data_IF_071142368761
#
_entry.id   IF_071142368761
#
_cell.length_a   1.000
_cell.length_b   1.000
_cell.length_c   1.000
_cell.angle_alpha   90.00
_cell.angle_beta   90.00
_cell.angle_gamma   90.00
#
_symmetry.space_group_name_H-M   'P 1'
#
loop_
_entity.id
_entity.type
_entity.pdbx_description
1 polymer ?
#
# COMPACT_ATOMS: atom_id res chain seq x y z
N UNK A 1 22.50 -15.80 -6.47
CA UNK A 1 22.35 -16.86 -7.97
C UNK A 1 22.08 -17.97 -8.21
N UNK A 2 22.47 -18.98 -7.28
CA UNK A 2 21.52 -20.15 -7.35
C UNK A 2 20.14 -19.99 -6.88
N UNK A 3 19.54 -19.46 -6.31
CA UNK A 3 18.40 -18.98 -5.82
C UNK A 3 17.69 -18.79 -7.13
N UNK A 4 17.85 -17.75 -8.11
CA UNK A 4 17.35 -17.40 -9.28
C UNK A 4 17.26 -18.61 -10.44
N UNK A 5 18.51 -19.75 -10.56
CA UNK A 5 18.33 -20.87 -11.18
C UNK A 5 17.63 -21.88 -10.65
N UNK A 6 17.00 -21.80 -9.52
CA UNK A 6 16.00 -22.99 -8.83
C UNK A 6 14.69 -22.34 -9.06
N UNK A 7 14.57 -21.09 -8.46
CA UNK A 7 12.91 -20.35 -8.76
C UNK A 7 12.63 -20.77 -10.31
N UNK A 8 13.71 -20.03 -11.35
CA UNK A 8 13.82 -20.14 -12.47
C UNK A 8 12.98 -21.25 -12.92
N UNK A 9 14.00 -22.84 -12.65
CA UNK A 9 13.59 -23.84 -12.83
C UNK A 9 11.67 -24.34 -12.54
N UNK A 10 11.86 -23.88 -11.18
CA UNK A 10 10.74 -24.49 -11.02
C UNK A 10 8.96 -23.94 -11.05
N UNK A 11 9.22 -22.44 -11.89
CA UNK A 11 8.58 -22.01 -12.57
C UNK A 11 8.53 -22.36 -13.95
N UNK A 12 9.63 -22.80 -14.56
CA UNK A 12 9.48 -23.45 -16.51
C UNK A 12 10.09 -21.76 -17.04
N UNK A 13 10.72 -21.04 -16.21
CA UNK A 13 10.65 -19.72 -16.66
C UNK A 13 12.94 -19.87 -17.70
N UNK A 14 13.03 -20.51 -16.26
CA UNK A 14 14.90 -20.59 -17.23
C UNK A 14 14.14 -22.34 -17.31
N UNK A 15 15.07 -23.08 -18.64
CA UNK A 15 15.19 -24.25 -19.02
C UNK A 15 16.88 -25.09 -18.63
N UNK A 16 16.54 -26.67 -18.58
CA UNK A 16 17.62 -26.66 -18.15
C UNK A 16 18.83 -26.67 -18.61
N UNK A 17 18.87 -26.62 -20.12
CA UNK A 17 19.96 -26.03 -21.15
C UNK A 17 20.27 -24.99 -20.75
N UNK A 18 19.50 -23.33 -20.31
CA UNK A 18 19.85 -22.07 -20.50
C UNK A 18 20.74 -22.34 -19.27
N UNK A 19 20.65 -23.20 -18.12
CA UNK A 19 21.10 -23.34 -16.50
C UNK A 19 22.45 -23.88 -16.83
N UNK A 20 22.49 -24.99 -18.03
CA UNK A 20 23.78 -25.91 -18.15
C UNK A 20 24.56 -25.20 -18.94
N UNK A 21 24.38 -23.88 -19.98
CA UNK A 21 24.97 -23.22 -20.74
C UNK A 21 25.86 -22.48 -20.18
N UNK A 22 24.94 -21.71 -19.28
CA UNK A 22 25.19 -20.83 -18.17
C UNK A 22 26.91 -21.21 -16.86
N UNK A 23 26.30 -22.42 -16.51
CA UNK A 23 27.22 -22.85 -15.95
C UNK A 23 28.38 -23.61 -16.70
N UNK A 24 28.22 -23.97 -17.31
CA UNK A 24 29.71 -24.65 -18.78
C UNK A 24 30.43 -23.18 -19.37
N UNK A 25 29.58 -21.76 -19.20
CA UNK A 25 30.62 -21.32 -19.37
C UNK A 25 31.16 -20.05 -18.03
N UNK A 26 30.84 -20.48 -16.88
CA UNK A 26 31.34 -20.33 -15.71
C UNK A 26 32.75 -21.64 -15.55
N UNK A 27 32.45 -22.70 -15.87
CA UNK A 27 33.31 -23.84 -15.62
C UNK A 27 34.36 -23.26 -16.82
N UNK A 28 34.60 -23.10 -17.93
CA UNK A 28 35.16 -22.54 -18.70
C UNK A 28 35.92 -21.49 -18.63
N UNK A 29 35.40 -20.40 -17.83
CA UNK A 29 36.17 -19.60 -17.51
C UNK A 29 36.71 -19.04 -16.47
N UNK A 30 36.71 -20.03 -15.40
CA UNK A 30 37.46 -20.37 -14.26
C UNK A 30 38.29 -21.68 -14.04
N UNK A 31 40.30 -20.97 -13.65
CA UNK A 31 41.09 -22.31 -13.95
C UNK A 31 41.17 -23.37 -12.50
N UNK A 32 39.78 -23.25 -11.31
CA UNK A 32 40.01 -24.18 -10.87
C UNK A 32 38.11 -24.11 -10.09
N UNK A 33 37.37 -24.06 -11.53
CA UNK A 33 35.55 -24.13 -11.09
C UNK A 33 35.38 -24.88 -9.74
N UNK A 34 33.68 -24.27 -8.87
CA UNK A 34 33.81 -24.99 -8.02
C UNK A 34 32.86 -26.24 -8.27
N UNK A 35 33.27 -27.52 -7.39
CA UNK A 35 32.80 -28.91 -7.77
C UNK A 35 30.70 -28.59 -8.43
N UNK A 36 30.57 -27.69 -6.95
CA UNK A 36 28.86 -27.61 -7.83
C UNK A 36 29.09 -27.10 -8.85
N UNK A 37 29.40 -26.14 -9.53
CA UNK A 37 28.98 -26.04 -10.80
C UNK A 37 29.19 -27.06 -11.62
N UNK A 38 30.43 -27.88 -11.45
CA UNK A 38 30.17 -29.60 -12.22
C UNK A 38 29.17 -30.09 -11.78
N UNK A 39 28.63 -30.39 -10.92
CA UNK A 39 27.80 -31.14 -10.85
C UNK A 39 26.11 -30.53 -11.17
N UNK A 40 26.36 -29.38 -11.38
CA UNK A 40 24.96 -28.56 -11.94
C UNK A 40 25.46 -28.90 -13.39
N UNK A 41 26.14 -28.64 -14.29
CA UNK A 41 26.17 -29.10 -15.50
C UNK A 41 25.90 -30.17 -15.79
N UNK A 42 26.68 -31.82 -15.23
CA UNK A 42 26.16 -32.87 -15.24
C UNK A 42 24.60 -33.14 -15.17
N UNK A 43 24.04 -32.25 -14.46
CA UNK A 43 22.60 -33.06 -13.94
C UNK A 43 21.92 -33.72 -15.05
N UNK A 44 21.26 -34.61 -15.46
CA UNK A 44 20.57 -35.35 -16.23
C UNK A 44 19.33 -34.83 -17.13
N UNK A 45 18.29 -34.04 -15.77
CA UNK A 45 17.19 -33.09 -15.70
C UNK A 45 17.42 -32.16 -14.95
N UNK A 46 16.12 -31.09 -15.26
CA UNK A 46 15.84 -30.08 -14.35
C UNK A 46 15.44 -30.54 -13.25
N UNK A 47 15.26 -31.48 -12.55
CA UNK A 47 14.78 -31.89 -11.43
C UNK A 47 16.06 -31.92 -10.53
N UNK A 48 16.61 -32.74 -10.90
CA UNK A 48 17.88 -33.23 -10.64
C UNK A 48 18.93 -31.95 -10.20
N UNK A 49 18.78 -31.01 -11.59
CA UNK A 49 19.28 -29.38 -10.77
C UNK A 49 18.46 -28.40 -9.98
N UNK A 50 16.98 -28.79 -9.75
CA UNK A 50 16.77 -28.23 -8.67
C UNK A 50 17.28 -28.97 -7.20
N UNK A 51 17.01 -30.41 -7.33
CA UNK A 51 17.68 -30.85 -6.19
C UNK A 51 19.05 -30.40 -5.68
N UNK A 52 20.11 -30.31 -6.40
CA UNK A 52 21.14 -29.94 -6.46
C UNK A 52 21.44 -28.31 -5.67
N UNK A 53 20.69 -27.14 -6.92
CA UNK A 53 20.47 -26.64 -6.20
C UNK A 53 19.44 -25.64 -4.54
N UNK A 54 19.27 -26.53 -4.02
CA UNK A 54 17.99 -26.94 -2.86
C UNK A 54 19.11 -26.91 -1.88
N UNK A 55 19.73 -27.55 -2.55
CA UNK A 55 21.17 -27.89 -1.16
C UNK A 55 22.16 -26.42 -0.62
N UNK A 56 22.24 -25.44 -1.39
CA UNK A 56 22.43 -24.27 -1.54
C UNK A 56 22.21 -23.20 -1.18
N UNK A 57 20.58 -23.19 -1.44
CA UNK A 57 19.86 -22.47 -1.60
C UNK A 57 19.82 -22.07 0.16
N UNK A 58 19.55 -20.55 0.79
CA UNK A 58 19.45 -20.84 2.30
C UNK A 58 18.37 -20.56 2.58
N UNK A 59 17.06 -20.17 1.62
CA UNK A 59 15.58 -20.20 1.62
C UNK A 59 15.19 -18.87 1.69
N UNK A 60 16.42 -17.72 2.14
CA UNK A 60 16.35 -16.46 2.36
C UNK A 60 15.93 -15.95 0.96
N UNK A 61 14.46 -15.04 1.09
CA UNK A 61 13.75 -14.60 0.05
C UNK A 61 14.95 -13.39 -0.21
N UNK A 62 15.56 -12.77 -1.15
CA UNK A 62 16.48 -11.59 -1.50
C UNK A 62 15.31 -10.62 -2.70
N UNK A 63 15.20 -9.38 -2.31
CA UNK A 63 14.43 -8.95 -3.29
C UNK A 63 15.43 -8.89 -4.47
N UNK A 64 16.40 -8.85 -4.71
CA UNK A 64 17.33 -9.08 -5.92
C UNK A 64 16.91 -10.49 -6.72
N UNK A 65 16.38 -11.27 -6.48
CA UNK A 65 16.75 -12.79 -6.60
C UNK A 65 14.97 -12.19 -7.58
N UNK A 66 13.44 -11.76 -6.94
CA UNK A 66 12.55 -11.57 -7.55
C UNK A 66 12.61 -10.43 -8.63
N UNK A 67 13.74 -9.50 -8.23
CA UNK A 67 13.76 -8.56 -9.49
C UNK A 67 14.48 -9.20 -10.89
N UNK A 68 15.11 -10.00 -10.31
CA UNK A 68 15.83 -10.69 -11.66
C UNK A 68 15.36 -11.71 -12.08
N UNK A 69 14.14 -12.47 -11.92
CA UNK A 69 13.52 -12.97 -12.30
C UNK A 69 12.15 -12.20 -13.08
N UNK A 70 11.83 -10.92 -12.44
CA UNK A 70 10.85 -10.07 -13.40
C UNK A 70 11.78 -9.78 -14.77
N UNK A 71 13.22 -9.52 -14.65
CA UNK A 71 13.69 -9.04 -15.62
C UNK A 71 14.01 -10.07 -16.73
N UNK A 72 14.32 -11.85 -16.18
CA UNK A 72 13.97 -12.46 -17.46
C UNK A 72 12.90 -12.36 -18.01
N UNK A 73 11.72 -13.15 -17.28
CA UNK A 73 10.38 -12.90 -17.41
C UNK A 73 10.34 -11.60 -18.89
N UNK A 74 10.61 -10.63 -18.69
CA UNK A 74 10.49 -9.87 -19.47
C UNK A 74 11.14 -10.05 -20.31
N UNK A 75 12.45 -10.09 -20.81
CA UNK A 75 13.30 -10.66 -21.94
C UNK A 75 12.51 -11.70 -22.91
N UNK A 76 12.13 -12.87 -22.09
CA UNK A 76 11.03 -13.77 -22.69
C UNK A 76 10.02 -13.46 -23.27
N UNK A 77 9.40 -12.79 -22.47
CA UNK A 77 7.63 -12.33 -23.46
C UNK A 77 8.05 -11.63 -24.28
N UNK A 78 8.66 -10.64 -24.34
CA UNK A 78 9.34 -9.91 -25.33
C UNK A 78 10.02 -10.52 -26.30
N UNK A 79 10.64 -10.94 -26.65
CA UNK A 79 11.15 -12.59 -27.55
C UNK A 79 10.40 -13.32 -28.05
N UNK A 80 9.19 -13.47 -27.56
CA UNK A 80 8.12 -14.48 -27.77
C UNK A 80 8.43 -15.69 -27.01
N UNK A 81 9.48 -16.03 -26.49
CA UNK A 81 10.13 -17.20 -25.76
C UNK A 81 9.20 -17.87 -24.73
N UNK A 82 8.24 -16.98 -23.74
CA UNK A 82 7.19 -17.33 -23.14
C UNK A 82 5.84 -17.07 -23.66
N UNK A 83 4.80 -17.42 -23.07
CA UNK A 83 3.41 -16.60 -23.01
C UNK A 83 3.41 -15.58 -22.20
N UNK A 84 2.28 -14.48 -22.38
CA UNK A 84 1.88 -14.14 -21.83
C UNK A 84 1.38 -14.45 -20.39
N UNK A 85 0.49 -15.12 -20.26
CA UNK A 85 -0.37 -16.18 -18.98
C UNK A 85 1.27 -16.51 -18.26
N UNK A 86 2.12 -17.33 -18.67
CA UNK A 86 3.72 -17.65 -17.94
C UNK A 86 4.25 -16.33 -17.01
N UNK A 87 4.37 -15.25 -17.91
CA UNK A 87 4.74 -14.04 -17.62
C UNK A 87 4.33 -13.13 -16.53
N UNK A 88 2.85 -13.32 -16.76
CA UNK A 88 1.45 -12.90 -15.92
C UNK A 88 1.85 -13.75 -14.66
N UNK A 89 1.88 -15.22 -14.65
CA UNK A 89 2.13 -15.58 -13.61
C UNK A 89 3.20 -15.66 -12.79
N UNK A 90 4.36 -15.41 -13.09
CA UNK A 90 5.62 -15.00 -12.41
C UNK A 90 5.76 -13.80 -11.90
N UNK A 91 4.97 -13.01 -12.36
CA UNK A 91 4.99 -11.44 -11.84
C UNK A 91 3.64 -11.39 -10.66
N UNK A 92 2.86 -12.23 -10.72
CA UNK A 92 2.08 -13.21 -9.74
C UNK A 92 2.53 -13.32 -8.83
N UNK A 93 3.60 -14.13 -8.67
CA UNK A 93 4.08 -15.10 -7.53
C UNK A 93 5.53 -14.01 -6.77
N UNK A 94 6.00 -13.22 -7.93
CA UNK A 94 6.73 -11.95 -7.44
C UNK A 94 6.23 -11.41 -6.05
N UNK A 95 5.02 -10.63 -6.79
CA UNK A 95 4.19 -9.88 -6.14
C UNK A 95 3.74 -10.54 -4.75
N UNK A 96 3.43 -11.80 -4.64
CA UNK A 96 2.84 -12.38 -3.48
C UNK A 96 3.75 -12.93 -2.37
N UNK A 97 5.38 -12.21 -3.26
CA UNK A 97 6.49 -12.59 -1.75
C UNK A 97 6.40 -11.73 -1.12
N UNK A 98 6.00 -10.44 -1.01
CA UNK A 98 6.08 -9.47 -0.18
C UNK A 98 7.09 -8.86 0.36
N UNK A 99 8.25 -9.17 -0.98
CA UNK A 99 10.05 -8.78 -0.47
C UNK A 99 10.31 -7.66 -0.90
N UNK A 100 9.34 -7.07 -2.29
CA UNK A 100 10.07 -6.00 -2.61
C UNK A 100 9.51 -4.64 -2.19
N UNK A 101 9.85 -3.25 -3.16
CA UNK A 101 9.04 -2.39 -2.23
C UNK A 101 7.64 -1.86 -2.27
N UNK A 102 6.47 -1.04 -1.82
CA UNK A 102 5.74 -0.95 -1.46
C UNK A 102 4.94 -0.51 -3.04
N UNK A 103 5.87 0.00 -3.71
CA UNK A 103 5.32 0.51 -5.16
C UNK A 103 5.78 -0.80 -5.58
N UNK A 104 6.38 -1.39 -5.62
CA UNK A 104 6.59 -2.45 -6.70
C UNK A 104 6.13 -3.68 -6.29
N UNK A 105 5.48 -4.30 -5.21
CA UNK A 105 3.92 -5.07 -4.74
C UNK A 105 2.85 -4.54 -5.70
N UNK A 106 2.49 -3.13 -5.23
CA UNK A 106 1.50 -2.18 -5.90
C UNK A 106 0.80 -2.79 -7.12
N UNK A 107 1.96 -2.21 -7.95
CA UNK A 107 2.59 -2.51 -9.95
C UNK A 107 2.30 -3.73 -10.08
N UNK A 108 3.13 -5.06 -9.70
CA UNK A 108 3.09 -6.37 -9.53
C UNK A 108 1.83 -6.88 -9.65
N UNK A 109 1.29 -6.82 -8.42
CA UNK A 109 -0.34 -6.98 -7.55
C UNK A 109 -1.16 -7.01 -8.62
N UNK A 110 -1.20 -5.89 -9.77
CA UNK A 110 -2.54 -5.57 -10.41
C UNK A 110 -2.41 -6.61 -11.81
N UNK A 111 -1.34 -7.45 -11.89
CA UNK A 111 -1.25 -8.70 -12.78
C UNK A 111 -2.08 -9.70 -12.13
N UNK A 112 -2.92 -9.50 -11.25
CA UNK A 112 -3.44 -10.63 -10.16
C UNK A 112 -4.64 -10.64 -11.25
N UNK A 113 -5.10 -9.47 -11.56
CA UNK A 113 -6.53 -8.69 -12.02
C UNK A 113 -6.39 -9.17 -13.68
N UNK A 114 -5.25 -9.55 -14.45
CA UNK A 114 -4.82 -9.54 -15.73
C UNK A 114 -5.93 -10.29 -16.44
N UNK A 115 -6.75 -11.36 -16.22
CA UNK A 115 -7.54 -12.33 -16.19
C UNK A 115 -9.38 -11.72 -16.38
N UNK A 116 -9.33 -10.49 -15.39
CA UNK A 116 -10.51 -9.43 -15.42
C UNK A 116 -10.21 -8.81 -16.50
N UNK A 117 -8.80 -7.89 -16.33
CA UNK A 117 -8.45 -6.72 -17.30
C UNK A 117 -9.10 -7.21 -18.86
N UNK A 118 -8.97 -8.61 -19.35
CA UNK A 118 -9.27 -9.29 -20.25
C UNK A 118 -10.79 -8.63 -20.96
N UNK A 119 -11.65 -8.89 -20.22
CA UNK A 119 -12.83 -8.32 -20.43
C UNK A 119 -13.30 -7.14 -20.46
N UNK A 120 -12.21 -6.14 -20.11
CA UNK A 120 -12.38 -4.85 -20.58
C UNK A 120 -12.39 -4.23 -21.84
N UNK A 121 -12.93 -2.80 -22.41
CA UNK A 121 -13.37 -2.22 -23.48
C UNK A 121 -11.23 -2.10 -24.33
N UNK A 122 -10.36 -2.22 -23.71
CA UNK A 122 -8.75 -2.01 -23.83
C UNK A 122 -7.97 -2.79 -22.97
N UNK A 123 -8.00 -4.30 -23.63
CA UNK A 123 -6.86 -4.91 -23.07
C UNK A 123 -5.64 -4.49 -23.13
N UNK A 124 -5.47 -4.02 -24.32
CA UNK A 124 -3.67 -4.00 -24.90
C UNK A 124 -3.20 -2.59 -24.55
N UNK A 125 -3.92 -1.87 -23.86
CA UNK A 125 -3.48 -0.46 -23.39
C UNK A 125 -3.16 -0.98 -21.98
N UNK A 126 -3.50 -1.54 -21.39
CA UNK A 126 -3.34 -2.47 -19.73
C UNK A 126 -1.81 -2.39 -19.66
N UNK A 127 -2.01 -3.95 -20.74
CA UNK A 127 -0.41 -4.32 -21.20
C UNK A 127 0.13 -3.60 -21.70
N UNK A 128 0.46 -2.78 -22.77
CA UNK A 128 1.55 -1.94 -22.59
C UNK A 128 1.99 -0.92 -21.90
N UNK A 129 0.66 -0.60 -21.00
CA UNK A 129 1.19 0.15 -19.33
C UNK A 129 2.22 -0.36 -18.45
N UNK A 130 1.64 -2.06 -18.48
CA UNK A 130 2.46 -2.80 -17.52
C UNK A 130 3.92 -3.14 -17.96
N UNK A 131 3.66 -3.84 -19.07
CA UNK A 131 5.16 -3.67 -20.02
C UNK A 131 6.35 -2.51 -19.77
N UNK A 132 5.47 -1.10 -19.88
CA UNK A 132 6.31 0.20 -19.82
C UNK A 132 6.86 -0.43 -18.37
N UNK A 133 5.89 -0.35 -17.79
CA UNK A 133 6.23 -0.81 -16.03
C UNK A 133 7.50 -1.06 -15.81
N UNK A 134 7.77 -2.75 -16.31
CA UNK A 134 8.10 -4.01 -15.94
C UNK A 134 9.41 -3.85 -16.84
N UNK A 135 9.65 -2.87 -17.71
CA UNK A 135 10.61 -2.13 -18.75
C UNK A 135 11.89 -1.91 -17.77
N UNK A 136 11.73 -1.38 -16.95
CA UNK A 136 12.68 -0.81 -15.14
C UNK A 136 13.36 -1.86 -15.10
N UNK A 137 12.94 -3.29 -15.71
CA UNK A 137 13.30 -4.60 -14.95
C UNK A 137 14.60 -5.10 -15.63
N UNK A 138 14.49 -4.63 -17.40
CA UNK A 138 15.12 -5.16 -18.55
C UNK A 138 16.87 -5.46 -18.55
N UNK A 139 16.85 -4.42 -17.89
CA UNK A 139 18.77 -4.76 -17.35
C UNK A 139 19.09 -5.91 -16.75
N UNK A 140 18.13 -6.81 -16.35
CA UNK A 140 18.78 -8.22 -15.77
C UNK A 140 18.53 -9.52 -17.04
N UNK A 141 19.81 -9.78 -17.40
CA UNK A 141 19.29 -11.05 -18.15
C UNK A 141 20.15 -11.83 -17.18
N UNK A 142 20.24 -13.25 -17.99
CA UNK A 142 21.15 -14.44 -17.42
C UNK A 142 22.56 -14.14 -17.37
N UNK A 143 22.63 -14.01 -18.93
CA UNK A 143 24.19 -14.07 -19.43
C UNK A 143 25.17 -12.71 -18.10
N UNK A 144 24.40 -11.57 -17.92
CA UNK A 144 24.65 -10.43 -17.01
C UNK A 144 25.09 -10.45 -15.53
N UNK A 145 24.93 -12.00 -14.96
CA UNK A 145 24.86 -12.13 -13.58
C UNK A 145 25.88 -11.73 -12.84
N UNK A 146 26.76 -11.61 -13.02
CA UNK A 146 28.05 -10.32 -12.66
C UNK A 146 28.06 -9.25 -12.23
N UNK A 147 26.81 -8.91 -12.88
CA UNK A 147 26.06 -7.19 -12.76
C UNK A 147 25.09 -6.78 -11.93
N UNK A 148 24.55 -8.12 -11.84
CA UNK A 148 22.90 -7.77 -10.89
C UNK A 148 22.95 -7.07 -9.82
N UNK A 149 24.50 -7.13 -8.60
CA UNK A 149 24.14 -6.62 -7.49
C UNK A 149 24.16 -4.79 -7.91
N UNK A 150 24.68 -4.53 -9.06
CA UNK A 150 25.02 -3.40 -9.56
C UNK A 150 23.92 -2.75 -10.04
N UNK A 151 23.15 -3.37 -11.03
CA UNK A 151 21.87 -3.37 -11.25
C UNK A 151 20.87 -2.66 -10.22
N UNK A 152 20.59 -4.50 -9.27
CA UNK A 152 20.07 -3.35 -8.07
C UNK A 152 19.69 -2.67 -7.53
N UNK A 153 21.25 -2.16 -7.18
CA UNK A 153 21.81 -1.18 -6.41
C UNK A 153 21.08 -0.12 -7.23
N UNK A 154 21.41 0.64 -8.47
CA UNK A 154 21.05 1.78 -8.70
C UNK A 154 19.44 1.94 -9.18
N UNK A 155 18.41 0.51 -9.53
CA UNK A 155 17.17 0.25 -9.37
C UNK A 155 16.80 0.91 -7.97
N UNK A 156 17.33 0.57 -6.91
CA UNK A 156 17.01 0.73 -5.15
C UNK A 156 17.05 2.03 -5.37
N UNK A 157 18.39 2.59 -5.57
CA UNK A 157 17.99 4.14 -5.52
C UNK A 157 16.76 4.54 -6.04
N UNK A 158 16.09 4.62 -7.46
CA UNK A 158 15.35 4.90 -8.15
C UNK A 158 13.96 4.72 -7.28
N UNK A 159 13.91 3.59 -6.68
CA UNK A 159 12.58 2.90 -5.96
C UNK A 159 12.28 3.82 -4.69
N UNK A 160 13.90 3.66 -4.05
CA UNK A 160 13.75 4.70 -2.37
C UNK A 160 13.29 6.25 -3.02
N UNK A 161 13.55 6.91 -4.08
CA UNK A 161 13.28 7.93 -4.09
C UNK A 161 11.63 8.03 -4.37
N UNK A 162 10.39 7.08 -5.49
CA UNK A 162 9.64 6.52 -5.84
C UNK A 162 8.64 6.72 -4.32
N UNK A 163 9.55 5.69 -3.80
CA UNK A 163 8.48 5.53 -2.25
C UNK A 163 8.51 6.37 -0.93
N UNK A 164 9.33 7.27 -1.20
CA UNK A 164 9.64 8.28 -0.42
C UNK A 164 8.23 9.73 -0.93
N UNK A 165 8.85 10.02 -2.00
CA UNK A 165 7.41 10.59 -2.73
C UNK A 165 5.65 10.52 -2.46
N UNK A 166 5.40 8.72 -2.61
CA UNK A 166 4.49 8.42 -2.04
C UNK A 166 4.01 8.83 -1.16
N UNK A 167 4.79 8.40 -0.32
CA UNK A 167 4.98 8.47 1.40
C UNK A 167 4.57 9.76 1.97
N UNK A 168 5.66 10.92 1.50
CA UNK A 168 4.77 12.23 1.59
C UNK A 168 3.96 12.25 0.94
N UNK A 169 3.71 12.44 -0.21
CA UNK A 169 1.99 12.33 -0.92
C UNK A 169 0.97 11.86 0.04
N UNK A 170 1.10 10.76 1.14
CA UNK A 170 0.37 9.96 1.90
C UNK A 170 0.10 10.85 3.12
N UNK A 171 1.21 11.68 3.85
CA UNK A 171 1.57 12.16 4.75
C UNK A 171 0.94 13.50 4.82
N UNK A 172 0.86 14.00 3.54
CA UNK A 172 0.10 15.45 3.34
C UNK A 172 -1.45 15.27 3.06
N UNK A 173 -1.67 13.94 2.38
CA UNK A 173 -3.13 13.60 2.27
C UNK A 173 -3.59 13.42 3.77
N UNK A 174 -2.97 12.51 4.75
CA UNK A 174 -3.16 12.62 5.87
C UNK A 174 -3.23 13.72 6.88
N UNK A 175 -2.40 14.82 6.97
CA UNK A 175 -2.93 16.49 7.17
C UNK A 175 -3.79 16.56 6.97
N UNK A 176 -4.05 16.95 5.72
CA UNK A 176 -5.37 17.33 4.78
C UNK A 176 -6.81 17.02 5.28
N UNK A 177 -6.59 15.89 5.40
CA UNK A 177 -7.49 14.61 5.88
C UNK A 177 -7.90 15.36 7.55
N UNK A 178 -6.80 15.19 8.25
CA UNK A 178 -6.67 15.48 9.93
C UNK A 178 -7.50 17.34 9.79
N UNK A 179 -6.46 18.15 9.19
CA UNK A 179 -7.20 19.54 9.11
C UNK A 179 -8.94 19.76 8.68
N UNK A 180 -9.22 18.69 7.81
CA UNK A 180 -10.44 18.83 7.44
C UNK A 180 -11.51 18.60 8.13
N UNK A 181 -11.11 17.52 9.08
CA UNK A 181 -11.75 17.12 10.56
C UNK A 181 -11.94 17.69 11.68
N UNK A 182 -10.74 18.40 11.74
CA UNK A 182 -10.71 19.61 12.82
C UNK A 182 -11.41 20.57 12.66
N UNK A 183 -11.76 21.30 11.02
CA UNK A 183 -12.20 22.19 11.13
C UNK A 183 -13.99 22.07 10.82
N UNK A 184 -14.21 20.98 10.75
CA UNK A 184 -16.09 20.48 10.70
C UNK A 184 -15.96 20.23 12.27
N UNK A 185 -15.28 19.92 13.43
CA UNK A 185 -15.38 19.98 14.48
C UNK A 185 -15.34 21.10 15.22
N UNK A 186 -14.66 21.94 14.73
CA UNK A 186 -14.77 23.70 15.31
C UNK A 186 -16.29 23.97 14.64
N UNK A 187 -16.79 23.83 13.46
CA UNK A 187 -17.71 24.32 12.84
C UNK A 187 -19.28 23.74 13.71
N UNK A 188 -19.52 22.60 13.76
CA UNK A 188 -20.29 21.99 15.14
C UNK A 188 -20.16 22.54 16.52
N UNK A 189 -19.24 22.92 16.93
CA UNK A 189 -19.29 23.21 18.62
C UNK A 189 -19.43 24.87 18.08
N UNK A 190 -19.28 25.80 17.13
CA UNK A 190 -19.61 26.89 17.10
C UNK A 190 -20.74 27.11 16.58
N UNK A 191 -21.94 26.08 15.94
CA UNK A 191 -23.10 26.37 15.73
C UNK A 191 -23.75 26.04 17.38
N UNK A 192 -23.53 24.76 17.33
CA UNK A 192 -23.99 23.83 18.99
C UNK A 192 -23.86 25.21 20.37
N UNK A 193 -22.55 26.35 20.11
CA UNK A 193 -22.83 27.24 20.99
C UNK A 193 -23.62 28.49 20.69
N UNK A 194 -23.69 28.68 19.28
CA UNK A 194 -24.72 29.66 18.47
C UNK A 194 -26.28 29.36 19.36
N UNK A 195 -26.76 27.77 18.37
CA UNK A 195 -28.09 27.81 18.76
C UNK A 195 -28.06 27.96 20.57
N UNK A 196 -27.50 27.26 21.35
CA UNK A 196 -27.45 27.85 22.85
C UNK A 196 -27.29 28.93 23.24
N UNK A 197 -26.98 30.06 22.63
CA UNK A 197 -26.75 31.61 23.26
C UNK A 197 -28.50 31.77 22.62
N UNK A 198 -28.80 31.37 21.59
CA UNK A 198 -30.31 31.83 21.20
C UNK A 198 -30.98 31.03 22.16
N UNK A 199 -31.35 30.10 22.52
CA UNK A 199 -32.32 29.09 23.06
C UNK A 199 -32.04 30.04 24.69
N UNK A 200 -30.66 30.28 25.09
CA UNK A 200 -30.74 31.43 26.09
C UNK A 200 -31.56 32.64 26.13
N UNK A 201 -31.33 33.19 25.05
CA UNK A 201 -32.20 34.78 24.35
C UNK A 201 -33.78 33.93 24.50
N UNK A 202 -33.91 33.51 23.84
CA UNK A 202 -35.71 32.95 23.82
C UNK A 202 -35.95 32.55 25.63
N UNK A 203 -35.32 32.43 26.33
CA UNK A 203 -35.47 31.47 27.37
C UNK A 203 -35.88 33.26 28.14
N UNK A 204 -34.65 34.06 27.98
CA UNK A 204 -34.65 35.11 28.90
C UNK A 204 -36.02 36.10 28.26
N UNK A 205 -36.12 36.31 27.12
CA UNK A 205 -37.19 37.01 26.60
C UNK A 205 -38.59 36.44 27.22
N UNK A 206 -38.94 35.56 27.06
CA UNK A 206 -40.19 34.73 27.70
C UNK A 206 -40.54 35.33 29.05
N UNK A 207 -39.27 35.02 29.87
CA UNK A 207 -39.17 35.34 31.26
C UNK A 207 -39.59 36.51 31.32
N UNK A 208 -38.74 37.52 30.69
CA UNK A 208 -38.97 39.30 30.34
C UNK A 208 -40.55 39.66 30.25
N UNK A 209 -40.80 38.70 29.36
CA UNK A 209 -42.34 39.03 28.93
C UNK A 209 -43.50 38.83 29.85
N UNK A 210 -43.03 37.62 30.36
CA UNK A 210 -43.80 37.17 31.93
C UNK A 210 -43.72 37.70 32.60
N UNK A 211 -43.09 38.67 33.20
CA UNK A 211 -42.75 40.12 34.31
C UNK A 211 -43.47 41.07 33.71
N UNK A 212 -43.18 40.90 32.78
CA UNK A 212 -44.26 42.44 32.70
C UNK A 212 -45.91 42.33 32.02
N UNK A 213 -46.37 41.59 32.50
CA UNK A 213 -47.81 41.06 32.45
C UNK A 213 -48.47 41.45 31.21
N UNK A 214 -48.06 41.03 29.97
CA UNK A 214 -48.17 41.27 28.85
C UNK A 214 -48.95 40.38 28.39
N UNK A 215 -49.30 39.04 28.94
CA UNK A 215 -50.11 37.80 28.57
C UNK A 215 -51.46 37.76 28.99
N UNK A 216 -51.95 36.97 28.39
CA UNK A 216 -53.57 36.50 28.90
C UNK A 216 -53.41 35.36 29.99
N UNK A 217 -54.38 35.41 31.23
CA UNK A 217 -54.65 34.56 32.34
C UNK A 217 -54.59 33.24 32.39
N UNK A 218 -54.86 32.40 31.24
CA UNK A 218 -55.47 31.34 31.47
C UNK A 218 -54.09 30.15 30.85
N UNK A 219 -53.20 30.74 30.49
CA UNK A 219 -52.20 30.10 29.40
C UNK A 219 -51.12 30.05 30.77
N UNK A 220 -51.16 30.72 32.44
CA UNK A 220 -50.25 31.22 32.86
C UNK A 220 -49.45 30.25 33.66
N UNK A 221 -50.33 28.97 34.41
CA UNK A 221 -49.75 28.38 35.37
C UNK A 221 -48.69 26.82 34.43
N UNK A 222 -49.54 26.57 34.05
CA UNK A 222 -48.90 25.06 32.52
C UNK A 222 -47.42 25.85 32.06
N UNK A 223 -47.24 26.69 31.72
CA UNK A 223 -46.26 27.12 30.53
C UNK A 223 -45.18 27.57 32.06
N UNK A 224 -45.62 28.14 32.61
CA UNK A 224 -44.29 28.39 34.11
C UNK A 224 -44.08 27.52 34.60
N UNK A 225 -45.13 26.40 35.09
CA UNK A 225 -44.21 25.31 35.82
C UNK A 225 -43.47 24.65 34.24
N UNK A 226 -43.59 24.51 33.38
CA UNK A 226 -43.15 23.90 32.06
C UNK A 226 -41.25 24.84 32.37
N UNK A 227 -41.79 26.06 31.70
CA UNK A 227 -40.41 27.21 31.47
C UNK A 227 -39.35 26.77 33.06
N UNK A 228 -39.91 26.98 34.35
CA UNK A 228 -39.00 26.91 35.49
C UNK A 228 -38.14 25.81 35.46
N UNK A 229 -38.86 24.49 35.44
CA UNK A 229 -38.79 23.43 35.28
C UNK A 229 -37.41 23.24 34.05
N UNK A 230 -37.59 23.54 33.13
CA UNK A 230 -36.39 23.78 31.73
C UNK A 230 -35.58 24.65 32.53
N UNK A 231 -35.85 25.95 33.30
CA UNK A 231 -34.38 26.63 33.90
C UNK A 231 -33.90 26.01 34.66
N UNK A 232 -34.05 25.32 35.65
CA UNK A 232 -33.48 24.71 36.52
C UNK A 232 -32.77 23.27 36.11
N UNK A 233 -33.57 23.05 35.16
CA UNK A 233 -32.98 21.67 34.53
C UNK A 233 -31.34 21.92 33.82
N UNK A 234 -32.03 22.59 32.48
CA UNK A 234 -31.44 23.05 31.64
C UNK A 234 -29.85 23.13 31.69
N UNK A 235 -30.19 24.68 32.55
CA UNK A 235 -28.82 25.61 32.69
C UNK A 235 -28.07 24.89 33.14
N UNK A 236 -28.26 24.37 34.55
CA UNK A 236 -26.88 23.72 35.03
C UNK A 236 -26.68 22.17 34.62
N UNK A 237 -27.52 21.46 33.84
CA UNK A 237 -27.42 20.40 32.83
C UNK A 237 -25.67 21.22 32.02
N UNK A 238 -26.17 21.97 31.35
CA UNK A 238 -25.33 22.79 30.22
C UNK A 238 -24.07 23.62 30.66
N UNK A 239 -24.07 24.34 31.77
CA UNK A 239 -22.94 24.45 33.15
C UNK A 239 -21.65 23.83 33.08
N UNK A 240 -22.41 22.24 33.35
CA UNK A 240 -22.07 20.98 33.28
C UNK A 240 -21.25 20.75 32.22
N UNK A 241 -21.68 20.53 31.22
CA UNK A 241 -21.56 20.17 30.44
C UNK A 241 -20.31 20.98 29.35
N UNK A 242 -20.40 22.30 29.34
CA UNK A 242 -19.69 23.22 29.23
C UNK A 242 -18.54 23.31 29.59
N UNK A 243 -18.64 23.35 31.43
CA UNK A 243 -17.28 23.00 32.41
C UNK A 243 -16.80 21.66 31.54
N UNK A 244 -17.08 20.53 31.65
CA UNK A 244 -16.80 19.37 31.53
C UNK A 244 -15.84 19.31 30.13
N UNK A 245 -16.68 19.88 28.84
CA UNK A 245 -15.56 20.32 27.75
C UNK A 245 -14.43 21.33 28.06
N UNK A 246 -14.27 22.02 29.22
CA UNK A 246 -13.19 22.98 29.01
C UNK A 246 -12.21 22.06 29.85
N UNK A 247 -12.79 21.07 30.70
CA UNK A 247 -11.38 20.82 31.66
C UNK A 247 -11.20 19.26 31.00
N UNK A 248 -11.57 19.05 30.13
CA UNK A 248 -10.88 17.72 28.82
C UNK A 248 -10.27 18.75 28.16
N UNK A 249 -10.30 19.83 27.46
CA UNK A 249 -9.55 20.86 26.91
C UNK A 249 -8.00 20.87 27.43
N UNK A 250 -8.77 21.28 28.98
CA UNK A 250 -7.56 21.93 30.02
C UNK A 250 -6.22 20.21 29.88
N UNK A 251 -6.90 19.02 30.14
CA UNK A 251 -6.09 18.17 30.26
C UNK A 251 -5.68 17.57 29.56
N UNK A 252 -5.93 17.63 28.04
CA UNK A 252 -5.74 17.08 26.62
C UNK A 252 -4.41 17.67 26.00
N UNK A 253 -4.25 18.98 26.41
CA UNK A 253 -2.76 19.68 25.91
C UNK A 253 -1.63 19.44 26.48
N UNK A 254 -1.38 18.47 27.87
CA UNK A 254 -0.32 17.82 28.27
C UNK A 254 0.25 16.53 27.58
#
# INVERSE_FOLDING_TARGET
MPEVFREGLLYGLISKEEVTALVDSIIAAEDSPDYFYIELSLARDGNEQIEILTRVVTGLKLPIVQRVMIGIAYQKVTGQAISRDLFTDVCRQVALSQILYPVEDFELFEFEFYDEMLFMANPDDFWDEKMAYVSRYAGFTLDNYKQWIAINNRLEEILNKEQAKEDEAAAESRKAGAKRARIKKRLIYTLMAAFTTLAFGIIILDYTAFISKTLPSKFEADLYQTSVVYLVIFVPYFMLRVAYVLWKRVRGAW
#
